data_IF_158621761113
#
_entry.id   IF_158621761113
#
_cell.length_a   1.000
_cell.length_b   1.000
_cell.length_c   1.000
_cell.angle_alpha   90.00
_cell.angle_beta   90.00
_cell.angle_gamma   90.00
#
_symmetry.space_group_name_H-M   'P 1'
#
loop_
_entity.id
_entity.type
_entity.pdbx_description
1 polymer ?
#
# COMPACT_ATOMS: atom_id res chain seq x y z
N UNK A 1 11.58 6.60 3.24
CA UNK A 1 11.65 5.09 3.58
C UNK A 1 10.82 4.55 2.77
N UNK A 2 9.26 4.29 3.40
CA UNK A 2 7.88 3.44 2.96
C UNK A 2 7.84 3.77 1.34
N UNK A 3 7.36 5.46 1.42
CA UNK A 3 6.83 5.46 -0.26
C UNK A 3 8.19 5.50 -1.16
N UNK A 4 9.68 5.31 -0.90
CA UNK A 4 10.51 5.01 -1.56
C UNK A 4 10.36 3.80 -2.31
N UNK A 5 10.12 2.78 -0.92
CA UNK A 5 10.42 1.37 -1.14
C UNK A 5 8.93 0.93 -2.10
N UNK A 6 8.11 1.31 -1.76
CA UNK A 6 6.80 1.01 -2.91
C UNK A 6 7.44 1.68 -4.34
N UNK A 7 7.90 3.17 -4.61
CA UNK A 7 8.12 3.48 -5.58
C UNK A 7 9.17 2.76 -6.67
N UNK A 8 9.75 1.85 -5.47
CA UNK A 8 10.90 1.11 -6.06
C UNK A 8 10.36 0.05 -6.70
N UNK A 9 9.57 -0.61 -6.16
CA UNK A 9 8.65 -1.79 -6.46
C UNK A 9 7.80 -1.33 -8.01
N UNK A 10 7.23 -0.58 -8.01
CA UNK A 10 6.40 0.28 -9.16
C UNK A 10 7.46 0.52 -10.04
N UNK A 11 8.55 0.71 -10.11
CA UNK A 11 9.60 1.32 -11.23
C UNK A 11 10.31 -0.11 -11.63
N UNK A 12 10.28 -1.44 -10.66
CA UNK A 12 10.85 -2.49 -11.17
C UNK A 12 10.04 -2.92 -11.85
N UNK A 13 8.49 -2.66 -12.75
CA UNK A 13 7.57 -3.64 -12.63
C UNK A 13 6.87 -2.73 -14.43
N UNK A 14 7.60 -1.80 -14.37
CA UNK A 14 6.48 -0.95 -15.55
C UNK A 14 7.39 -0.79 -16.75
N UNK A 15 7.07 -0.73 -17.60
CA UNK A 15 8.21 -0.80 -18.82
C UNK A 15 8.77 0.97 -19.20
N UNK A 16 8.13 1.79 -18.63
CA UNK A 16 9.23 3.15 -18.72
C UNK A 16 8.90 4.23 -17.46
N UNK A 17 9.20 5.38 -16.92
CA UNK A 17 8.76 5.81 -16.23
C UNK A 17 8.10 6.56 -15.94
N UNK A 18 6.98 7.38 -17.35
CA UNK A 18 6.02 8.11 -16.80
C UNK A 18 4.45 7.47 -16.74
N UNK A 19 4.63 5.70 -16.95
CA UNK A 19 4.08 4.84 -16.44
C UNK A 19 4.40 4.78 -14.82
N UNK A 20 5.48 4.96 -14.77
CA UNK A 20 5.84 4.56 -13.25
C UNK A 20 5.26 5.84 -12.34
N UNK A 21 5.20 6.69 -12.80
CA UNK A 21 4.85 7.86 -12.22
C UNK A 21 3.51 7.89 -11.83
N UNK A 22 2.38 7.23 -13.04
CA UNK A 22 1.32 7.25 -13.27
C UNK A 22 0.88 6.85 -12.39
N UNK A 23 1.14 5.15 -12.58
CA UNK A 23 0.75 3.56 -11.56
C UNK A 23 0.74 4.47 -9.62
N UNK A 24 2.12 5.04 -9.91
CA UNK A 24 2.84 5.38 -8.34
C UNK A 24 1.82 6.38 -8.12
N UNK A 25 1.49 7.38 -8.23
CA UNK A 25 0.42 8.16 -7.67
C UNK A 25 -1.02 7.88 -7.84
N UNK A 26 -1.21 6.74 -8.46
CA UNK A 26 -2.48 5.95 -8.48
C UNK A 26 -2.68 5.15 -6.98
N UNK A 27 -1.91 4.44 -6.87
CA UNK A 27 -1.36 3.83 -5.71
C UNK A 27 -1.33 4.24 -4.47
N UNK A 28 -0.75 5.56 -4.44
CA UNK A 28 -0.45 6.33 -3.45
C UNK A 28 -2.12 7.12 -2.97
N UNK A 29 -2.40 7.81 -4.31
CA UNK A 29 -3.72 7.95 -4.20
C UNK A 29 -4.59 7.24 -3.07
N UNK A 30 -4.74 5.75 -4.26
CA UNK A 30 -6.03 4.85 -3.03
C UNK A 30 -5.51 4.65 -1.90
N UNK A 31 -3.95 4.48 -1.49
CA UNK A 31 -3.83 4.16 -0.54
C UNK A 31 -3.91 4.90 0.48
N UNK A 32 -3.85 6.50 0.37
CA UNK A 32 -4.76 7.37 1.15
C UNK A 32 -5.70 7.68 1.74
N UNK A 33 -6.42 7.29 0.55
CA UNK A 33 -7.82 7.88 0.83
C UNK A 33 -8.83 6.37 1.49
N UNK A 34 -8.29 5.46 1.32
CA UNK A 34 -8.52 3.80 2.60
C UNK A 34 -7.36 3.99 4.00
N UNK A 35 -6.37 5.17 4.09
CA UNK A 35 -5.91 5.45 5.08
C UNK A 35 -6.42 5.56 6.29
N UNK A 36 -7.69 5.96 6.01
CA UNK A 36 -8.83 5.76 7.60
C UNK A 36 -8.91 7.28 8.30
N UNK A 37 -8.39 8.42 7.35
CA UNK A 37 -8.38 9.62 7.42
C UNK A 37 -9.34 10.19 6.47
N UNK A 38 -9.62 10.35 5.69
CA UNK A 38 -10.94 10.77 4.51
C UNK A 38 -11.88 9.94 4.82
N UNK A 39 -11.46 9.00 5.18
CA UNK A 39 -12.74 7.27 5.33
C UNK A 39 -12.87 6.73 6.46
N UNK A 40 -13.67 6.64 7.22
CA UNK A 40 -13.16 5.66 8.46
C UNK A 40 -13.36 4.04 8.18
N UNK A 41 -12.36 3.73 9.13
CA UNK A 41 -12.74 2.14 8.58
C UNK A 41 -14.19 1.44 8.42
N UNK A 42 -15.57 1.95 9.22
CA UNK A 42 -16.60 1.22 9.18
C UNK A 42 -17.61 1.66 7.90
N UNK A 43 -17.13 3.48 7.29
CA UNK A 43 -17.44 3.30 5.99
C UNK A 43 -16.96 3.29 4.73
N UNK A 44 -15.76 2.28 4.74
CA UNK A 44 -15.46 1.46 3.87
C UNK A 44 -15.94 0.68 3.15
N UNK A 45 -15.93 0.61 1.69
CA UNK A 45 -17.27 -0.64 1.24
C UNK A 45 -16.12 -2.02 0.91
N UNK A 46 -16.72 -2.75 1.85
CA UNK A 46 -16.34 -3.97 1.96
C UNK A 46 -15.24 -5.01 1.47
N UNK A 47 -15.45 -5.75 -0.07
CA UNK A 47 -14.56 -6.62 -0.69
C UNK A 47 -13.33 -6.43 -0.82
N UNK A 48 -13.50 -4.82 -1.13
CA UNK A 48 -11.62 -4.64 -1.83
C UNK A 48 -11.10 -3.38 -1.07
N UNK A 49 -12.14 -2.51 -0.97
CA UNK A 49 -11.81 -1.35 -0.09
C UNK A 49 -11.06 -1.75 1.35
N UNK A 50 -11.92 -2.08 2.20
CA UNK A 50 -11.87 -2.66 3.54
C UNK A 50 -10.69 -3.66 3.50
N UNK A 51 -10.73 -5.07 2.92
CA UNK A 51 -10.00 -6.00 2.64
C UNK A 51 -9.56 -6.06 0.96
N UNK A 52 -8.53 -6.01 0.56
CA UNK A 52 -7.02 -5.83 1.37
C UNK A 52 -6.47 -4.74 1.47
N UNK A 53 -6.86 -3.46 0.94
CA UNK A 53 -6.57 -1.87 0.65
C UNK A 53 -5.89 -1.38 2.08
N UNK A 54 -7.23 -1.27 3.13
CA UNK A 54 -6.93 -0.82 4.14
C UNK A 54 -5.84 -1.02 4.80
N UNK A 55 -5.48 -2.88 4.89
CA UNK A 55 -4.67 -3.07 6.23
C UNK A 55 -3.25 -3.28 5.15
N UNK A 56 -2.93 -3.10 4.03
CA UNK A 56 -2.06 -3.00 3.24
C UNK A 56 -1.16 -1.42 3.06
N UNK A 57 -1.98 -0.45 3.01
CA UNK A 57 -2.16 1.11 3.41
C UNK A 57 -1.44 1.15 5.07
N UNK A 58 -0.19 1.97 4.67
CA UNK A 58 1.06 1.94 5.89
C UNK A 58 0.37 3.44 6.22
N UNK A 59 -0.33 4.37 5.39
CA UNK A 59 -0.54 5.09 6.12
C UNK A 59 -1.74 4.92 7.14
N UNK A 60 -2.45 3.96 7.10
CA UNK A 60 -3.49 3.56 7.87
C UNK A 60 -2.51 3.49 9.53
N UNK A 61 -1.29 2.71 9.92
CA UNK A 61 -0.77 2.93 10.50
C UNK A 61 0.16 3.94 11.42
N UNK A 62 0.52 4.68 10.61
CA UNK A 62 1.48 6.46 10.42
C UNK A 62 0.05 7.31 11.12
N UNK A 63 -1.26 7.22 10.25
CA UNK A 63 -2.05 8.12 11.10
C UNK A 63 -2.74 7.54 12.48
N UNK A 64 -2.59 6.59 12.96
CA UNK A 64 -3.00 6.07 14.49
C UNK A 64 -1.97 6.29 14.73
N UNK A 65 -0.72 6.07 14.69
CA UNK A 65 0.20 6.15 15.66
C UNK A 65 0.41 7.69 15.83
N UNK A 66 0.35 8.63 14.89
CA UNK A 66 0.53 10.08 14.94
C UNK A 66 -0.76 10.45 15.56
N UNK A 67 -2.02 10.16 15.91
CA UNK A 67 -3.04 10.59 16.49
C UNK A 67 -3.33 9.85 18.01
N UNK A 68 -2.71 8.48 18.30
CA UNK A 68 -2.18 8.11 19.26
C UNK A 68 -1.14 9.16 19.55
N UNK A 69 -0.39 9.24 19.25
CA UNK A 69 1.00 10.13 20.11
C UNK A 69 0.65 11.45 19.99
N UNK A 70 -0.06 12.21 19.38
CA UNK A 70 -0.96 13.25 19.98
C UNK A 70 -2.09 13.63 21.07
N UNK A 71 -3.14 12.22 20.83
CA UNK A 71 -4.38 12.33 21.88
C UNK A 71 -4.09 11.56 23.08
N UNK A 72 -2.84 10.37 23.47
CA UNK A 72 -3.07 9.41 24.53
C UNK A 72 -2.29 10.60 25.81
N UNK A 73 -3.18 10.19 26.99
CA UNK A 73 -2.71 11.38 27.77
C UNK A 73 -3.54 12.77 28.35
N UNK A 74 -3.77 13.47 27.17
CA UNK A 74 -4.30 14.80 26.97
C UNK A 74 -6.20 14.78 27.38
N UNK A 75 -6.70 16.02 27.66
CA UNK A 75 -7.76 16.29 27.86
C UNK A 75 -7.82 17.67 27.04
N UNK A 76 -8.84 17.85 26.90
CA UNK A 76 -9.76 18.63 25.58
C UNK A 76 -10.98 19.13 26.36
N UNK A 77 -11.15 20.44 25.94
CA UNK A 77 -12.72 21.27 26.15
C UNK A 77 -13.50 20.23 24.97
N UNK A 78 -14.86 19.88 25.78
CA UNK A 78 -15.77 19.28 24.61
C UNK A 78 -16.69 19.98 24.23
N UNK A 79 -16.56 20.43 22.79
CA UNK A 79 -18.07 20.72 22.41
C UNK A 79 -19.30 20.66 22.47
N UNK A 80 -19.36 19.29 23.12
CA UNK A 80 -20.70 18.99 23.57
C UNK A 80 -20.95 19.14 24.93
N UNK A 81 -20.41 19.76 25.99
CA UNK A 81 -20.59 20.47 27.38
C UNK A 81 -21.70 21.00 27.09
N UNK A 82 -22.19 21.64 26.04
CA UNK A 82 -23.20 22.87 25.97
C UNK A 82 -24.79 22.15 25.93
N UNK A 83 -24.48 20.23 25.69
CA UNK A 83 -25.54 19.90 25.45
C UNK A 83 -26.16 18.61 26.91
N UNK A 84 -25.38 19.10 27.77
CA UNK A 84 -25.22 17.97 29.15
C UNK A 84 -24.12 16.94 28.94
N UNK A 85 -23.72 16.98 28.24
CA UNK A 85 -22.12 16.22 28.37
C UNK A 85 -20.82 16.64 29.44
N UNK A 86 -19.95 15.79 29.49
CA UNK A 86 -18.73 16.36 30.26
C UNK A 86 -18.03 17.51 29.70
N UNK A 87 -17.83 18.51 30.69
CA UNK A 87 -17.41 19.90 30.14
C UNK A 87 -15.76 19.03 29.29
N UNK A 88 -15.16 18.14 29.53
CA UNK A 88 -14.04 17.61 29.23
C UNK A 88 -14.12 15.94 28.51
N UNK A 89 -13.28 16.04 27.52
CA UNK A 89 -13.39 15.01 26.69
C UNK A 89 -11.95 14.70 26.64
N UNK A 90 -11.56 13.63 26.86
CA UNK A 90 -10.22 12.55 27.00
C UNK A 90 -10.02 12.34 25.47
N UNK A 91 -8.90 12.40 25.61
CA UNK A 91 -7.80 12.22 24.12
C UNK A 91 -7.83 10.27 23.49
N UNK A 92 -8.50 9.51 25.01
CA UNK A 92 -8.87 8.10 24.59
C UNK A 92 -10.05 7.93 23.67
N UNK A 93 -10.94 8.51 24.07
CA UNK A 93 -12.25 8.68 23.83
C UNK A 93 -12.97 9.21 22.37
N UNK A 94 -11.70 10.86 21.97
CA UNK A 94 -11.38 11.29 20.82
C UNK A 94 -11.42 10.13 19.76
N UNK A 95 -10.27 8.97 20.44
CA UNK A 95 -9.46 8.34 19.34
C UNK A 95 -10.45 7.21 19.12
N UNK A 96 -11.07 6.78 20.07
CA UNK A 96 -12.36 5.79 19.80
C UNK A 96 -13.77 5.81 19.06
N UNK A 97 -13.98 6.95 19.62
CA UNK A 97 -15.63 7.72 19.18
C UNK A 97 -15.64 8.13 17.70
N UNK A 98 -14.48 9.53 17.91
CA UNK A 98 -13.92 10.14 16.39
C UNK A 98 -13.76 9.66 15.46
N UNK A 99 -12.44 8.56 15.71
CA UNK A 99 -11.37 8.33 14.68
C UNK A 99 -11.78 6.54 14.42
N UNK A 100 -12.32 5.92 15.61
CA UNK A 100 -12.55 4.58 15.29
C UNK A 100 -11.47 3.62 15.41
N UNK A 101 -10.43 4.42 16.28
CA UNK A 101 -8.93 3.43 16.25
C UNK A 101 -8.65 2.73 17.35
N UNK A 102 -8.58 1.63 17.07
CA UNK A 102 -7.67 0.62 17.96
C UNK A 102 -7.39 1.01 18.91
N UNK A 103 -7.95 1.60 19.97
CA UNK A 103 -6.90 1.63 21.70
C UNK A 103 -6.71 0.60 21.94
N UNK A 104 -6.74 -0.54 22.02
CA UNK A 104 -6.00 -1.97 22.43
C UNK A 104 -4.57 -2.03 22.55
N UNK A 105 -3.77 -1.49 21.85
CA UNK A 105 -2.23 -1.64 21.34
C UNK A 105 -1.72 0.15 21.34
N UNK A 106 -0.62 0.45 22.17
CA UNK A 106 0.18 1.33 22.19
C UNK A 106 0.65 2.14 20.46
N UNK A 107 0.78 3.23 20.52
CA UNK A 107 1.73 3.82 18.95
C UNK A 107 3.00 2.97 18.82
N UNK A 108 3.58 2.63 19.81
CA UNK A 108 4.96 2.04 19.42
C UNK A 108 4.68 0.01 18.69
N UNK A 109 3.49 0.03 18.74
CA UNK A 109 2.92 -1.04 17.57
C UNK A 109 3.08 -1.10 16.32
N UNK A 110 2.35 0.13 16.28
CA UNK A 110 2.09 1.05 14.66
C UNK A 110 3.66 0.86 14.36
N UNK A 111 4.38 2.10 15.20
CA UNK A 111 5.25 2.22 14.76
C UNK A 111 6.26 1.17 13.98
N UNK A 112 6.35 -0.18 15.12
CA UNK A 112 6.77 -1.48 14.59
C UNK A 112 6.55 -1.84 13.66
N UNK A 113 4.83 -1.82 13.32
CA UNK A 113 4.43 -2.49 11.88
C UNK A 113 5.14 -1.37 10.48
N UNK A 114 4.77 0.09 10.80
CA UNK A 114 5.77 0.57 9.84
C UNK A 114 7.15 -0.11 9.50
N UNK A 115 8.07 0.10 10.63
CA UNK A 115 9.11 -0.48 10.31
C UNK A 115 9.55 -1.82 9.72
N UNK A 116 8.80 -2.89 10.06
CA UNK A 116 8.63 -4.20 9.92
C UNK A 116 7.96 -4.05 7.75
N UNK A 117 7.08 -2.99 7.65
CA UNK A 117 6.41 -2.90 6.26
C UNK A 117 7.60 -2.02 5.13
N UNK A 118 8.53 -1.55 5.82
CA UNK A 118 9.94 -1.09 5.37
C UNK A 118 10.92 -2.14 4.77
N UNK A 119 11.35 -2.66 5.53
CA UNK A 119 11.67 -3.77 5.21
C UNK A 119 11.36 -5.14 4.20
N UNK A 120 9.80 -5.38 4.97
CA UNK A 120 8.79 -5.95 3.69
C UNK A 120 8.78 -5.81 2.32
N UNK A 121 8.81 -4.20 1.89
CA UNK A 121 8.56 -3.75 0.60
C UNK A 121 10.36 -3.87 0.14
N UNK A 122 11.44 -3.84 1.01
CA UNK A 122 12.59 -3.90 0.49
C UNK A 122 12.96 -5.38 0.20
N UNK A 123 12.59 -6.42 0.80
CA UNK A 123 12.75 -7.70 0.49
C UNK A 123 11.80 -8.08 -1.27
N UNK A 124 10.64 -7.44 -1.22
CA UNK A 124 10.04 -7.79 -1.85
C UNK A 124 10.25 -7.10 -3.26
N UNK A 125 10.93 -5.76 -3.71
CA UNK A 125 11.36 -5.44 -4.49
C UNK A 125 13.20 -6.31 -4.91
N UNK A 126 13.70 -6.30 -3.86
CA UNK A 126 14.75 -7.41 -4.41
C UNK A 126 14.22 -8.85 -5.14
N UNK A 127 13.41 -9.44 -4.55
CA UNK A 127 12.54 -10.62 -4.67
C UNK A 127 12.52 -10.16 -6.55
N UNK A 128 11.43 -9.52 -6.68
CA UNK A 128 10.67 -8.99 -8.41
C UNK A 128 12.04 -8.25 -9.35
N UNK A 129 13.02 -7.41 -8.60
CA UNK A 129 14.49 -7.53 -9.40
C UNK A 129 14.92 -8.87 -9.40
N UNK A 130 15.87 -10.19 -9.09
CA UNK A 130 15.93 -10.63 -9.17
C UNK A 130 15.33 -11.72 -10.23
N UNK A 131 14.18 -11.78 -9.69
CA UNK A 131 13.03 -12.80 -10.75
C UNK A 131 12.84 -11.97 -12.23
N UNK A 132 13.12 -10.72 -12.18
CA UNK A 132 12.91 -9.55 -13.52
C UNK A 132 14.01 -10.36 -14.49
N UNK A 133 15.35 -10.66 -13.69
CA UNK A 133 16.66 -10.52 -14.35
C UNK A 133 16.77 -11.73 -14.20
N UNK A 134 16.52 -13.11 -14.24
CA UNK A 134 16.42 -14.05 -14.40
C UNK A 134 15.14 -14.38 -15.36
N UNK A 135 13.79 -13.90 -15.42
CA UNK A 135 13.08 -14.13 -16.61
C UNK A 135 13.37 -13.50 -18.21
N UNK A 136 14.07 -11.74 -17.52
CA UNK A 136 14.17 -11.78 -19.00
C UNK A 136 15.42 -12.29 -20.44
N UNK A 137 16.41 -12.76 -20.15
CA UNK A 137 16.48 -13.87 -20.95
C UNK A 137 16.14 -14.83 -21.23
N UNK A 138 15.34 -15.60 -20.78
CA UNK A 138 14.29 -16.48 -21.02
C UNK A 138 13.47 -16.05 -22.17
N UNK A 139 12.97 -15.08 -21.60
CA UNK A 139 11.81 -14.33 -22.92
C UNK A 139 12.27 -14.10 -24.35
N UNK A 140 13.41 -13.15 -23.71
CA UNK A 140 14.49 -12.81 -25.19
C UNK A 140 14.93 -14.48 -26.14
N UNK A 141 15.25 -15.80 -25.10
CA UNK A 141 15.49 -16.76 -25.93
C UNK A 141 14.18 -17.39 -26.65
N UNK A 142 12.82 -17.12 -25.44
CA UNK A 142 12.26 -17.73 -26.26
C UNK A 142 11.27 -17.23 -27.48
N UNK A 143 11.23 -15.83 -27.39
CA UNK A 143 10.77 -14.20 -28.70
C UNK A 143 11.60 -14.83 -29.73
N UNK A 144 13.25 -15.26 -29.43
CA UNK A 144 13.95 -15.81 -30.74
C UNK A 144 13.84 -16.91 -31.17
N UNK A 145 13.34 -17.62 -30.17
CA UNK A 145 12.95 -19.16 -30.85
C UNK A 145 11.73 -19.33 -31.75
N UNK A 146 10.98 -18.64 -31.62
CA UNK A 146 9.55 -18.59 -32.11
C UNK A 146 9.16 -17.79 -32.94
N UNK A 147 10.56 -16.46 -33.78
CA UNK A 147 10.76 -16.22 -34.55
C UNK A 147 11.11 -17.28 -35.49
N UNK A 148 12.18 -17.53 -35.11
CA UNK A 148 13.37 -18.62 -35.98
C UNK A 148 12.16 -20.03 -36.44
N UNK A 149 11.23 -19.86 -35.95
CA UNK A 149 10.38 -21.29 -35.90
C UNK A 149 9.48 -20.52 -37.47
N UNK A 150 8.62 -19.50 -36.94
CA UNK A 150 7.96 -18.47 -37.90
C UNK A 150 8.44 -18.23 -39.33
N UNK A 151 9.73 -18.18 -39.27
CA UNK A 151 10.35 -17.80 -40.47
C UNK A 151 11.38 -19.29 -41.37
N UNK A 152 11.19 -20.16 -40.82
CA UNK A 152 11.77 -21.71 -41.54
C UNK A 152 10.40 -21.65 -42.00
N UNK A 153 8.71 -21.81 -40.90
CA UNK A 153 7.71 -22.06 -41.17
C UNK A 153 7.19 -21.20 -42.73
N UNK A 154 7.88 -20.29 -43.29
CA UNK A 154 7.26 -19.02 -44.13
C UNK A 154 8.30 -18.96 -44.90
N UNK A 155 9.31 -19.84 -44.93
CA UNK A 155 10.54 -20.09 -46.45
C UNK A 155 10.12 -21.52 -46.76
N UNK A 156 9.87 -22.42 -46.39
CA UNK A 156 9.30 -23.50 -46.97
C UNK A 156 7.61 -24.20 -46.05
N UNK A 157 6.99 -23.70 -47.06
CA UNK A 157 5.82 -24.07 -46.70
C UNK A 157 5.48 -25.57 -47.24
N UNK A 158 6.15 -26.12 -47.76
CA UNK A 158 5.74 -27.68 -47.75
C UNK A 158 6.00 -28.48 -47.28
N UNK A 159 6.77 -28.17 -45.94
CA UNK A 159 7.50 -29.16 -45.01
C UNK A 159 6.42 -29.68 -44.26
N UNK A 160 4.80 -29.88 -44.35
CA UNK A 160 3.69 -30.48 -42.75
C UNK A 160 3.54 -31.78 -43.67
N UNK A 161 3.55 -32.57 -42.77
CA UNK A 161 3.53 -34.43 -43.09
C UNK A 161 1.78 -33.99 -44.33
#
# INVERSE_FOLDING_TARGET
MLVESLMMIVASVVPNFLMGIIVGAGIQGIMILVGGFFRLPPDLPKPLLKYPFYYIAFHKYAYQGMFKNEFLGLTFPNVEAGNGGSPTITGEEILKQTWHFETAYSKWVDLAILFAMVVFYRVLFLIIIKTTEKVKPVMVKFMSATRKERTQVTVNPSATP
#
